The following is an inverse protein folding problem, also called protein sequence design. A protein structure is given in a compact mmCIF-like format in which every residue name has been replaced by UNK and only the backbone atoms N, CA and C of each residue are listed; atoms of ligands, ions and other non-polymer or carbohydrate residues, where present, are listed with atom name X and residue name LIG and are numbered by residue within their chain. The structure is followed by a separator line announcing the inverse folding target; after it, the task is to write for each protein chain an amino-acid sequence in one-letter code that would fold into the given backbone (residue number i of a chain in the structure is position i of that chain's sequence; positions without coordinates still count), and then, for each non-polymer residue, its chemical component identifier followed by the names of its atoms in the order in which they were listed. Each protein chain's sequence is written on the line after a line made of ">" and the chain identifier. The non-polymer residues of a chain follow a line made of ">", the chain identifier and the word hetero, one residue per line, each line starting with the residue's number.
data_IF_925038626070
#
_entry.id   IF_925038626070
#
_cell.length_a   1.000
_cell.length_b   1.000
_cell.length_c   1.000
_cell.angle_alpha   90.00
_cell.angle_beta   90.00
_cell.angle_gamma   90.00
#
_symmetry.space_group_name_H-M   'P 1'
#
loop_
_entity.id
_entity.type
_entity.pdbx_description
1 polymer ?
#
# COMPACT_ATOMS: atom_id res chain seq x y z
N UNK A 1 40.27 46.20 -35.05
CA UNK A 1 40.81 46.96 -33.98
C UNK A 1 39.18 47.27 -33.44
N UNK A 2 39.28 47.78 -32.30
CA UNK A 2 38.12 48.15 -31.21
C UNK A 2 36.71 47.65 -30.80
N UNK A 3 36.85 46.66 -29.66
CA UNK A 3 35.75 46.12 -28.63
C UNK A 3 35.47 47.71 -28.15
N UNK A 4 34.28 47.51 -28.05
CA UNK A 4 33.62 48.53 -27.12
C UNK A 4 32.18 47.45 -26.07
N UNK A 5 33.01 47.03 -25.10
CA UNK A 5 32.14 46.87 -23.82
C UNK A 5 31.15 47.86 -23.29
N UNK A 6 30.02 47.79 -23.65
CA UNK A 6 29.12 48.20 -22.42
C UNK A 6 28.16 47.64 -21.83
N UNK A 7 28.53 47.18 -20.30
CA UNK A 7 27.75 46.19 -19.55
C UNK A 7 26.45 47.05 -19.31
N UNK A 8 25.11 46.32 -19.60
CA UNK A 8 23.73 46.78 -18.46
C UNK A 8 23.53 45.73 -18.00
N UNK A 9 23.32 45.11 -16.86
CA UNK A 9 22.01 44.36 -16.27
C UNK A 9 20.81 44.25 -17.16
N UNK A 10 20.10 42.92 -17.45
CA UNK A 10 18.83 42.79 -17.40
C UNK A 10 18.85 41.29 -16.47
N UNK A 11 18.26 41.17 -15.12
CA UNK A 11 18.02 40.24 -14.29
C UNK A 11 16.47 39.58 -15.24
N UNK A 12 16.64 38.38 -16.19
CA UNK A 12 15.58 37.88 -16.31
C UNK A 12 16.06 36.85 -15.41
N UNK A 13 14.63 36.82 -14.53
CA UNK A 13 13.77 35.52 -13.92
C UNK A 13 12.70 35.26 -14.89
N UNK A 14 13.18 33.82 -15.63
CA UNK A 14 12.60 33.24 -16.51
C UNK A 14 12.04 31.89 -15.50
N UNK A 15 10.80 32.75 -14.55
CA UNK A 15 10.49 31.92 -13.69
C UNK A 15 9.43 30.98 -14.62
N UNK A 16 9.81 29.63 -15.09
CA UNK A 16 8.99 28.15 -15.21
C UNK A 16 8.81 27.46 -14.07
N UNK A 17 8.93 27.57 -12.98
CA UNK A 17 7.84 26.68 -12.16
C UNK A 17 6.56 26.85 -12.64
N UNK A 18 6.66 26.04 -13.76
CA UNK A 18 5.17 25.17 -14.23
C UNK A 18 5.03 24.44 -12.93
N UNK A 19 3.77 24.49 -12.58
CA UNK A 19 2.91 23.09 -11.13
C UNK A 19 2.57 22.17 -12.09
N UNK A 20 3.56 21.30 -12.19
CA UNK A 20 2.97 20.00 -12.01
C UNK A 20 3.42 19.34 -10.92
N UNK A 21 2.64 19.42 -9.56
CA UNK A 21 3.25 18.51 -7.99
C UNK A 21 3.29 17.09 -8.45
N UNK A 22 3.59 16.69 -9.69
CA UNK A 22 4.37 15.06 -8.99
C UNK A 22 5.47 15.17 -8.20
N UNK A 23 5.21 14.80 -6.99
CA UNK A 23 5.65 14.72 -5.55
C UNK A 23 7.50 14.77 -6.06
N UNK A 24 8.12 15.53 -6.07
CA UNK A 24 9.85 15.11 -6.01
C UNK A 24 10.79 14.57 -5.27
N UNK A 25 9.48 13.58 -4.52
CA UNK A 25 10.61 12.60 -4.08
C UNK A 25 11.30 11.48 -4.62
N UNK A 26 12.39 11.16 -4.14
CA UNK A 26 13.56 10.65 -4.25
C UNK A 26 13.25 9.07 -4.76
N UNK A 27 13.26 8.66 -5.45
CA UNK A 27 13.41 6.75 -5.81
C UNK A 27 13.51 6.20 -3.64
N UNK A 28 14.56 6.52 -3.20
CA UNK A 28 14.22 6.27 -1.57
C UNK A 28 13.26 6.30 -0.88
N UNK A 29 12.76 7.76 -1.08
CA UNK A 29 11.32 8.24 -0.75
C UNK A 29 10.33 7.34 -0.70
N UNK A 30 10.28 7.17 -2.26
CA UNK A 30 8.59 6.17 -2.55
C UNK A 30 9.09 5.31 -2.29
N UNK A 31 10.09 4.13 -2.28
CA UNK A 31 10.27 3.08 -1.13
C UNK A 31 9.73 3.22 0.01
N UNK A 32 10.61 3.81 0.71
CA UNK A 32 10.36 3.62 1.99
C UNK A 32 9.01 4.15 2.53
N UNK A 33 7.85 5.02 2.06
CA UNK A 33 6.75 5.31 1.82
C UNK A 33 5.73 3.75 1.58
N UNK A 34 6.69 2.99 0.04
CA UNK A 34 5.55 1.60 -0.32
C UNK A 34 6.24 0.99 1.36
N UNK A 35 7.29 1.23 1.77
CA UNK A 35 7.63 -0.51 3.17
C UNK A 35 6.72 0.09 4.34
N UNK A 36 6.33 1.82 4.32
CA UNK A 36 5.80 1.65 5.64
C UNK A 36 4.06 1.61 5.01
N UNK A 37 3.53 1.79 4.32
CA UNK A 37 2.16 1.33 4.20
C UNK A 37 1.98 -0.07 4.10
N UNK A 38 3.22 -1.30 3.53
CA UNK A 38 3.21 -2.56 3.65
C UNK A 38 3.27 -2.99 5.23
N UNK A 39 3.66 -1.90 6.32
CA UNK A 39 3.69 -2.29 7.36
C UNK A 39 2.53 -2.14 8.31
N UNK A 40 1.71 -1.18 7.74
CA UNK A 40 0.52 -0.84 7.55
C UNK A 40 -0.44 -1.77 7.32
N UNK A 41 -0.38 -2.43 5.88
CA UNK A 41 -1.07 -3.23 5.78
C UNK A 41 -0.94 -4.78 6.87
N UNK A 42 0.24 -4.85 6.72
CA UNK A 42 0.88 -6.55 7.66
C UNK A 42 -0.16 -6.25 9.21
N UNK A 43 -0.24 -4.55 9.53
CA UNK A 43 -0.82 -4.52 10.89
C UNK A 43 -2.22 -4.65 10.86
N UNK A 44 -2.85 -4.45 10.07
CA UNK A 44 -4.52 -4.58 9.28
C UNK A 44 -4.61 -5.93 8.76
N UNK A 45 -3.95 -6.19 8.71
CA UNK A 45 -3.70 -8.22 8.40
C UNK A 45 -3.96 -9.10 9.81
N UNK A 46 -2.71 -8.76 10.54
CA UNK A 46 -2.73 -9.03 11.91
C UNK A 46 -4.19 -8.73 12.69
N UNK A 47 -4.41 -7.76 13.01
CA UNK A 47 -5.54 -7.40 13.55
C UNK A 47 -6.85 -7.54 13.28
N UNK A 48 -7.31 -8.20 11.46
CA UNK A 48 -7.91 -9.61 11.36
C UNK A 48 -7.95 -10.50 11.90
N UNK A 49 -6.72 -11.26 11.84
CA UNK A 49 -6.13 -12.28 12.43
C UNK A 49 -6.48 -12.43 13.69
N UNK A 50 -6.18 -11.06 14.97
CA UNK A 50 -6.19 -11.51 16.56
C UNK A 50 -7.82 -10.72 16.65
N UNK A 51 -8.71 -10.76 16.18
CA UNK A 51 -10.37 -11.05 16.69
C UNK A 51 -10.15 -12.24 17.14
N UNK A 52 -11.23 -11.15 18.84
CA UNK A 52 -11.00 -12.40 19.78
C UNK A 52 -12.16 -12.73 19.86
N UNK A 53 -12.10 -14.74 20.50
CA UNK A 53 -13.25 -15.23 20.37
C UNK A 53 -14.68 -15.09 20.50
N UNK A 54 -14.99 -13.24 21.33
CA UNK A 54 -16.57 -12.85 21.73
C UNK A 54 -16.61 -11.49 20.46
N UNK A 55 -16.01 -11.65 19.51
CA UNK A 55 -16.18 -10.92 18.35
C UNK A 55 -17.31 -11.60 17.22
N UNK A 56 -17.37 -10.82 16.37
CA UNK A 56 -18.48 -11.41 15.43
C UNK A 56 -18.30 -11.32 14.03
N UNK A 57 -19.14 -11.71 13.25
CA UNK A 57 -18.66 -12.44 11.43
C UNK A 57 -18.65 -10.51 11.31
N UNK A 58 -19.66 -9.74 11.72
CA UNK A 58 -19.77 -7.96 11.65
C UNK A 58 -18.06 -7.81 11.31
N UNK A 59 -17.50 -7.76 12.84
CA UNK A 59 -16.21 -7.09 13.42
C UNK A 59 -15.55 -8.34 12.41
N UNK A 60 -15.55 -9.52 11.97
CA UNK A 60 -14.25 -9.66 10.85
C UNK A 60 -14.81 -8.98 9.60
N UNK A 61 -15.99 -9.14 8.76
CA UNK A 61 -15.91 -7.95 7.81
C UNK A 61 -15.56 -6.70 8.00
N UNK A 62 -15.80 -5.78 8.89
CA UNK A 62 -15.46 -4.49 9.20
C UNK A 62 -13.52 -4.63 9.48
N UNK A 63 -12.95 -4.99 9.92
CA UNK A 63 -11.73 -5.82 9.77
C UNK A 63 -10.31 -5.88 8.42
N UNK A 64 -11.57 -6.85 7.91
CA UNK A 64 -11.27 -6.98 6.30
C UNK A 64 -11.77 -5.66 5.46
N UNK A 65 -12.47 -4.67 6.04
CA UNK A 65 -12.83 -3.42 4.87
C UNK A 65 -11.01 -2.24 5.07
N UNK A 66 -10.90 -2.71 6.30
CA UNK A 66 -9.52 -1.94 6.79
C UNK A 66 -8.33 -2.57 6.08
N UNK A 67 -8.12 -3.57 6.19
CA UNK A 67 -7.19 -4.13 5.38
C UNK A 67 -7.62 -3.68 3.99
N UNK A 68 -8.70 -3.69 3.15
CA UNK A 68 -8.84 -3.08 1.64
C UNK A 68 -8.29 -1.58 1.95
N UNK A 69 -8.71 -0.54 2.93
CA UNK A 69 -8.38 0.38 2.92
C UNK A 69 -6.34 0.87 2.62
N UNK A 70 -5.63 -0.72 3.66
CA UNK A 70 -4.17 -0.18 3.81
C UNK A 70 -3.74 -0.88 2.56
N UNK A 71 -4.61 -1.65 2.26
CA UNK A 71 -4.07 -2.14 0.45
C UNK A 71 -4.22 -1.61 -0.25
N UNK A 72 -5.05 -0.54 -0.48
CA UNK A 72 -5.35 0.64 -1.40
C UNK A 72 -4.28 1.58 -1.02
N UNK A 73 -3.30 1.91 -0.25
CA UNK A 73 -2.26 2.54 0.24
C UNK A 73 -1.46 2.32 -0.43
N UNK A 74 -0.88 1.23 -0.03
CA UNK A 74 0.19 -0.23 -0.72
C UNK A 74 0.07 -0.05 -2.48
N UNK A 75 -0.50 -0.17 -2.66
CA UNK A 75 -0.96 -0.20 -4.59
C UNK A 75 -1.02 1.31 -4.77
N UNK A 76 -1.24 2.21 -4.06
CA UNK A 76 -1.12 3.82 -4.88
C UNK A 76 0.12 4.48 -4.29
N UNK A 77 1.25 3.36 -3.27
CA UNK A 77 2.35 3.93 -3.58
C UNK A 77 3.37 2.75 -4.62
N UNK A 78 2.85 1.45 -4.95
CA UNK A 78 3.69 1.05 -5.56
C UNK A 78 3.64 1.25 -6.41
N UNK A 79 2.52 1.89 -7.45
CA UNK A 79 2.59 2.60 -8.66
C UNK A 79 3.37 3.62 -8.90
N UNK A 80 4.12 4.08 -7.83
CA UNK A 80 5.81 5.08 -7.99
C UNK A 80 6.92 4.86 -7.95
N UNK A 81 6.52 3.05 -7.25
CA UNK A 81 8.08 2.09 -7.50
C UNK A 81 8.32 1.71 -8.73
N UNK A 82 8.75 1.80 -9.33
CA UNK A 82 9.36 1.23 -10.81
C UNK A 82 9.53 -0.26 -10.55
N UNK A 83 9.73 -0.99 -9.67
CA UNK A 83 10.12 -2.35 -9.73
C UNK A 83 9.12 -2.96 -8.25
N UNK A 84 8.34 -2.45 -7.77
CA UNK A 84 7.24 -2.62 -7.01
C UNK A 84 5.71 -3.77 -8.01
N UNK A 85 6.38 -5.20 -7.83
CA UNK A 85 4.99 -6.16 -8.16
C UNK A 85 4.04 -6.19 -7.07
N UNK A 86 2.94 -5.83 -7.27
CA UNK A 86 1.66 -5.70 -6.41
C UNK A 86 0.85 -7.00 -6.76
N UNK A 87 0.67 -7.77 -8.30
CA UNK A 87 -0.50 -8.10 -8.65
C UNK A 87 -0.49 -9.52 -7.52
N UNK A 88 0.63 -9.79 -7.47
CA UNK A 88 0.28 -11.19 -6.21
C UNK A 88 -0.31 -11.06 -5.11
N UNK A 89 0.06 -10.31 -4.54
CA UNK A 89 -0.26 -9.12 -2.96
C UNK A 89 -2.01 -8.97 -3.56
N UNK A 90 -2.37 -8.36 -4.79
CA UNK A 90 -3.71 -7.61 -5.42
C UNK A 90 -4.46 -9.19 -5.13
N UNK A 91 -3.79 -10.38 -6.18
CA UNK A 91 -4.30 -11.20 -6.36
C UNK A 91 -5.33 -12.15 -4.65
N UNK A 92 -4.06 -12.12 -3.70
CA UNK A 92 -4.49 -12.83 -2.58
C UNK A 92 -5.25 -11.92 -1.91
N UNK A 93 -5.23 -10.50 -1.78
CA UNK A 93 -6.36 -9.49 -0.98
C UNK A 93 -7.55 -10.14 -1.53
N UNK A 94 -7.81 -9.92 -3.16
CA UNK A 94 -8.64 -9.79 -3.41
C UNK A 94 -9.78 -11.55 -3.14
N UNK A 95 -9.01 -12.39 -3.16
CA UNK A 95 -9.16 -13.82 -2.74
C UNK A 95 -9.87 -13.74 -1.33
N UNK A 96 -9.25 -13.09 -0.34
CA UNK A 96 -9.38 -12.77 1.16
C UNK A 96 -11.03 -12.02 1.16
N UNK A 97 -10.96 -11.41 0.26
CA UNK A 97 -11.97 -10.15 0.32
C UNK A 97 -13.56 -11.06 -0.42
N UNK A 98 -13.31 -11.64 -1.04
CA UNK A 98 -14.22 -12.80 -1.82
C UNK A 98 -14.50 -13.87 -0.90
N UNK A 99 -13.67 -14.55 -0.35
CA UNK A 99 -13.51 -15.74 0.95
C UNK A 99 -14.52 -14.61 2.31
N UNK A 100 -14.27 -13.76 2.91
CA UNK A 100 -14.87 -12.88 3.79
C UNK A 100 -16.08 -12.65 3.22
N UNK A 101 -16.55 -12.21 2.31
CA UNK A 101 -17.85 -11.86 1.69
C UNK A 101 -18.88 -12.90 1.47
N UNK A 102 -18.21 -14.07 1.05
CA UNK A 102 -19.15 -15.18 1.18
C UNK A 102 -19.28 -15.73 2.36
N UNK A 103 -18.84 -15.76 3.51
CA UNK A 103 -19.36 -15.75 4.73
C UNK A 103 -21.08 -15.18 5.32
N UNK A 104 -21.87 -16.35 5.72
CA UNK A 104 -22.77 -16.63 5.78
C UNK A 104 -22.97 -15.64 7.14
N UNK A 105 -24.52 -14.51 7.75
CA UNK A 105 -24.01 -13.56 8.38
C UNK A 105 -24.44 -14.57 9.73
N UNK A 106 -25.05 -15.64 10.10
CA UNK A 106 -25.26 -16.66 10.46
C UNK A 106 -24.21 -17.88 11.05
N UNK A 107 -23.14 -17.01 10.42
CA UNK A 107 -21.83 -18.35 10.81
C UNK A 107 -21.55 -17.77 12.24
N UNK A 108 -20.71 -18.88 12.89
CA UNK A 108 -19.57 -18.77 13.88
C UNK A 108 -18.67 -18.27 13.87
N UNK A 109 -18.52 -17.14 14.40
CA UNK A 109 -16.73 -16.26 14.07
C UNK A 109 -15.84 -17.55 13.82
N UNK A 110 -15.75 -18.91 14.73
CA UNK A 110 -14.76 -19.55 14.18
C UNK A 110 -14.91 -20.02 12.93
N UNK A 111 -15.80 -20.87 12.96
CA UNK A 111 -16.51 -21.20 10.72
C UNK A 111 -15.41 -20.45 10.05
N UNK A 112 -16.21 -19.30 10.42
CA UNK A 112 -15.55 -17.68 9.59
C UNK A 112 -14.19 -17.68 9.70
N UNK A 113 -13.53 -17.41 10.48
CA UNK A 113 -11.86 -17.70 10.56
C UNK A 113 -11.53 -18.65 9.96
N UNK A 114 -12.01 -20.21 10.42
CA UNK A 114 -11.40 -21.07 9.49
C UNK A 114 -11.29 -21.66 8.26
N UNK A 115 -12.24 -20.77 8.04
CA UNK A 115 -12.87 -20.81 5.93
C UNK A 115 -11.85 -20.05 5.35
N UNK A 116 -11.13 -19.12 6.11
CA UNK A 116 -10.37 -17.63 5.95
C UNK A 116 -8.98 -17.90 5.98
N UNK A 117 -8.71 -18.69 6.41
CA UNK A 117 -7.23 -19.14 7.44
C UNK A 117 -5.79 -19.33 6.00
N UNK A 118 -6.42 -19.74 5.31
CA UNK A 118 -5.42 -20.52 3.85
C UNK A 118 -5.00 -19.02 3.47
N UNK A 119 -6.06 -18.09 2.61
CA UNK A 119 -6.19 -17.18 2.43
C UNK A 119 -5.26 -15.90 3.22
N UNK A 120 -5.53 -15.76 4.38
CA UNK A 120 -5.02 -15.18 5.41
C UNK A 120 -3.27 -15.48 5.03
N UNK A 121 -2.95 -16.61 5.08
CA UNK A 121 -1.76 -17.07 4.77
C UNK A 121 -0.85 -16.61 4.16
N UNK A 122 -1.81 -16.83 2.58
CA UNK A 122 -1.70 -16.40 0.87
C UNK A 122 -1.10 -14.93 0.76
N UNK A 123 -1.87 -14.00 2.09
CA UNK A 123 -1.85 -12.80 1.95
C UNK A 123 -0.17 -12.29 2.77
N UNK A 124 -0.11 -13.03 3.84
CA UNK A 124 0.84 -13.13 4.75
C UNK A 124 2.45 -13.24 3.62
N UNK A 125 2.00 -14.17 3.29
CA UNK A 125 3.17 -14.81 2.43
C UNK A 125 3.79 -13.74 0.92
N UNK A 126 2.42 -13.10 0.15
CA UNK A 126 2.81 -12.20 -0.83
C UNK A 126 3.34 -10.95 -0.14
N UNK A 127 2.80 -11.17 0.94
CA UNK A 127 3.25 -9.50 1.61
C UNK A 127 4.79 -9.59 2.33
N UNK A 128 5.32 -10.43 2.15
CA UNK A 128 6.52 -10.84 3.25
C UNK A 128 7.61 -10.96 1.64
N UNK A 129 7.37 -11.17 0.28
CA UNK A 129 7.62 -11.68 -0.45
C UNK A 129 7.80 -10.09 -1.36
N UNK A 130 7.36 -9.06 -1.15
CA UNK A 130 6.96 -8.16 -1.22
C UNK A 130 7.87 -7.16 -0.88
N UNK A 131 7.79 -7.29 0.53
CA UNK A 131 8.66 -6.26 1.61
C UNK A 131 10.46 -6.97 1.49
N UNK A 132 10.81 -8.28 1.01
CA UNK A 132 11.81 -8.78 1.07
C UNK A 132 12.43 -8.14 -0.64
N UNK A 133 11.23 -7.99 -1.67
CA UNK A 133 11.80 -7.50 -2.69
C UNK A 133 12.33 -6.33 -2.71
N UNK A 134 11.69 -5.48 -1.46
CA UNK A 134 12.01 -3.86 -1.59
C UNK A 134 13.09 -3.95 -0.50
N UNK A 135 13.94 -4.40 0.17
CA UNK A 135 14.64 -4.82 1.33
C UNK A 135 13.79 -3.58 2.49
N UNK A 136 12.47 -4.15 2.56
CA UNK A 136 12.32 -3.20 3.64
C UNK A 136 12.68 -3.41 5.38
N UNK A 137 13.42 -2.29 5.94
CA UNK A 137 14.02 -2.85 6.84
C UNK A 137 13.02 -2.27 8.27
#
# INVERSE_FOLDING_TARGET
>A
MKTFRFLLTTLLLFSLASCTSESTQSAAEKQAELCTNLARFRTSVASLRSLSPNSTVSDLKQAQEQVKSTFTEVKTSAARVQEARVTELEQAQENLDRAIQGIPDTATLQQATDSVAEEVATVEAAQAQMESGLNCQ
#
